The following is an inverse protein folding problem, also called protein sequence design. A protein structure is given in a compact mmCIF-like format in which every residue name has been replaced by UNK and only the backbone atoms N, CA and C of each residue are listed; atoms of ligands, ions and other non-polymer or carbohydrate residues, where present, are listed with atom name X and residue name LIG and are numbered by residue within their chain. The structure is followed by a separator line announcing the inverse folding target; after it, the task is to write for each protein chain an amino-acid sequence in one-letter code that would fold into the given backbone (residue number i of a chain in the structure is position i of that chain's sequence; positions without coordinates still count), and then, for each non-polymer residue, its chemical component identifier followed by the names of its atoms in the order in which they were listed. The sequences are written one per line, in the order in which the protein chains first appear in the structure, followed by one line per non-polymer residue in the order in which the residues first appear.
data_IF_066498345232
#
_entry.id   IF_066498345232
#
_cell.length_a   1.000
_cell.length_b   1.000
_cell.length_c   1.000
_cell.angle_alpha   90.00
_cell.angle_beta   90.00
_cell.angle_gamma   90.00
#
_symmetry.space_group_name_H-M   'P 1'
#
loop_
_entity.id
_entity.type
_entity.pdbx_description
1 polymer ?
#
# COMPACT_ATOMS: atom_id res chain seq x y z
N UNK A 1 -51.76 5.73 10.28
CA UNK A 1 -51.21 7.00 9.93
C UNK A 1 -49.74 7.17 10.41
N UNK A 2 -48.56 6.41 10.34
CA UNK A 2 -47.79 7.50 8.75
C UNK A 2 -47.83 8.51 9.37
N UNK A 3 -46.28 8.97 9.67
CA UNK A 3 -45.44 10.21 9.37
C UNK A 3 -44.04 9.27 9.21
N UNK A 4 -43.95 9.49 8.47
CA UNK A 4 -42.39 9.20 7.33
C UNK A 4 -41.48 9.53 8.13
N UNK A 5 -40.04 8.85 8.26
CA UNK A 5 -38.67 9.33 8.97
C UNK A 5 -38.34 9.39 6.81
N UNK A 6 -37.64 10.48 6.47
CA UNK A 6 -36.94 10.47 5.49
C UNK A 6 -35.31 10.56 6.12
N UNK A 7 -34.62 9.69 6.59
CA UNK A 7 -33.13 9.35 6.77
C UNK A 7 -32.72 9.14 5.49
N UNK A 8 -32.44 10.35 5.00
CA UNK A 8 -31.00 10.33 4.02
C UNK A 8 -29.93 11.08 4.55
N UNK A 9 -28.91 10.04 4.84
CA UNK A 9 -27.64 10.13 5.48
C UNK A 9 -26.77 10.10 4.04
N UNK A 10 -26.47 10.85 2.92
CA UNK A 10 -25.01 10.54 2.52
C UNK A 10 -24.39 11.30 3.31
N UNK A 11 -23.10 10.29 3.18
CA UNK A 11 -21.34 11.64 2.82
C UNK A 11 -21.40 11.13 4.46
N UNK A 12 -20.77 10.17 4.78
CA UNK A 12 -19.42 9.66 5.42
C UNK A 12 -18.19 10.46 4.68
N UNK A 13 -17.55 11.61 5.45
CA UNK A 13 -16.39 11.29 5.01
C UNK A 13 -16.31 12.30 6.46
N UNK A 14 -15.07 11.41 7.22
CA UNK A 14 -14.59 12.42 7.90
C UNK A 14 -13.45 12.25 7.64
N UNK A 15 -12.89 13.63 6.91
CA UNK A 15 -11.10 13.68 6.58
C UNK A 15 -10.66 13.89 8.08
N UNK A 16 -9.67 13.51 8.57
CA UNK A 16 -8.88 13.22 9.48
C UNK A 16 -7.55 14.24 9.07
N UNK A 17 -7.25 15.72 9.31
CA UNK A 17 -6.46 16.32 8.97
C UNK A 17 -6.10 17.78 10.30
N UNK A 18 -5.09 17.75 10.38
CA UNK A 18 -3.46 17.12 10.87
C UNK A 18 -3.65 17.75 12.66
N UNK A 19 -2.80 17.79 13.76
CA UNK A 19 -2.34 18.13 14.99
C UNK A 19 -1.61 19.79 15.33
N UNK A 20 -0.83 19.34 14.59
CA UNK A 20 0.16 20.35 14.62
C UNK A 20 0.28 21.64 13.80
N UNK A 21 -0.19 21.08 12.41
CA UNK A 21 -0.65 22.52 11.54
C UNK A 21 -1.64 22.72 11.45
N UNK A 22 -2.47 21.99 12.99
CA UNK A 22 -3.85 22.42 13.64
C UNK A 22 -3.65 23.29 14.90
N UNK A 23 -2.78 23.08 15.31
CA UNK A 23 -2.51 23.62 16.83
C UNK A 23 -1.45 25.07 17.10
N UNK A 24 -0.56 25.32 15.79
CA UNK A 24 0.73 26.29 16.38
C UNK A 24 0.40 27.13 14.74
N UNK A 25 -0.42 28.24 14.33
CA UNK A 25 -0.30 29.03 13.00
C UNK A 25 -0.12 30.60 13.38
N UNK A 26 -0.27 30.92 14.62
CA UNK A 26 -0.27 32.43 15.02
C UNK A 26 -1.40 33.13 14.51
N UNK A 27 -2.04 32.78 13.77
CA UNK A 27 -2.74 33.53 12.85
C UNK A 27 -3.82 34.99 13.41
N UNK A 28 -4.14 35.06 15.07
CA UNK A 28 -4.13 36.24 15.38
C UNK A 28 -3.44 37.23 16.39
N UNK A 29 -1.99 37.36 15.65
CA UNK A 29 -1.11 38.12 16.46
C UNK A 29 -2.01 39.23 15.64
N UNK A 30 -2.05 40.57 16.44
CA UNK A 30 -3.09 41.41 16.25
C UNK A 30 -2.49 42.88 15.38
N UNK A 31 -1.08 42.78 14.92
CA UNK A 31 -0.16 43.71 13.83
C UNK A 31 -0.46 43.72 12.49
N UNK A 32 -1.59 42.73 11.78
CA UNK A 32 -1.79 43.45 10.41
C UNK A 32 -2.73 42.57 10.11
N UNK A 33 -4.08 43.81 10.38
CA UNK A 33 -5.49 43.63 9.53
C UNK A 33 -5.41 44.16 8.12
N UNK A 34 -4.94 44.51 7.89
CA UNK A 34 -4.88 44.95 6.37
C UNK A 34 -4.15 44.05 5.52
N UNK A 35 -3.15 42.78 5.81
CA UNK A 35 -2.46 41.79 4.89
C UNK A 35 -3.90 41.05 4.41
N UNK A 36 -4.22 40.82 5.52
CA UNK A 36 -4.97 39.27 5.79
C UNK A 36 -6.47 39.46 4.43
N UNK A 37 -6.95 40.77 4.25
CA UNK A 37 -8.42 40.80 3.06
C UNK A 37 -7.22 40.75 1.85
N UNK A 38 -6.45 41.28 1.60
CA UNK A 38 -5.40 41.26 0.84
C UNK A 38 -5.19 39.88 -0.19
N UNK A 39 -4.79 38.69 0.98
CA UNK A 39 -4.63 37.30 0.61
C UNK A 39 -6.03 36.45 0.42
N UNK A 40 -7.11 37.10 1.13
CA UNK A 40 -8.38 36.63 0.75
C UNK A 40 -8.56 36.97 -0.32
N UNK A 41 -8.66 37.91 -1.20
CA UNK A 41 -9.25 38.17 -2.47
C UNK A 41 -8.02 37.54 -3.22
N UNK A 42 -7.22 36.60 -3.48
CA UNK A 42 -6.50 35.98 -4.49
C UNK A 42 -6.09 34.83 -4.61
N UNK A 43 -6.84 34.11 -3.24
CA UNK A 43 -6.50 32.90 -3.94
C UNK A 43 -7.86 32.01 -5.14
N UNK A 44 -7.12 31.36 -5.64
CA UNK A 44 -7.61 30.97 -6.98
C UNK A 44 -8.81 30.04 -6.20
N UNK A 45 -9.79 29.55 -6.53
CA UNK A 45 -10.35 28.56 -6.57
C UNK A 45 -9.63 27.32 -6.46
N UNK A 46 -10.01 26.92 -5.48
CA UNK A 46 -9.61 25.39 -4.98
C UNK A 46 -9.78 24.57 -6.06
N UNK A 47 -8.44 24.19 -6.29
CA UNK A 47 -8.24 22.35 -7.67
C UNK A 47 -8.26 21.62 -5.89
N UNK A 48 -9.01 20.53 -6.30
CA UNK A 48 -8.61 19.46 -5.71
C UNK A 48 -7.44 19.10 -5.46
N UNK A 49 -7.04 18.93 -4.31
CA UNK A 49 -5.54 18.93 -4.36
C UNK A 49 -5.47 17.11 -4.32
N UNK A 50 -6.11 16.25 -4.26
CA UNK A 50 -6.10 15.12 -4.49
C UNK A 50 -6.51 14.83 -6.01
N UNK A 51 -5.17 14.20 -6.28
CA UNK A 51 -5.72 13.31 -7.55
C UNK A 51 -6.77 12.44 -7.61
N UNK A 52 -8.29 12.26 -8.47
CA UNK A 52 -9.09 11.49 -8.46
C UNK A 52 -8.95 10.17 -9.49
N UNK A 53 -7.79 10.00 -10.13
CA UNK A 53 -7.32 8.98 -10.52
C UNK A 53 -6.75 7.74 -9.90
N UNK A 54 -6.19 8.71 -8.35
CA UNK A 54 -5.55 8.02 -7.46
C UNK A 54 -6.55 6.35 -6.64
N UNK A 55 -6.36 5.41 -6.87
CA UNK A 55 -6.71 4.55 -6.12
C UNK A 55 -6.09 3.77 -5.12
N UNK A 56 -6.76 3.40 -4.09
CA UNK A 56 -6.08 2.36 -2.89
C UNK A 56 -6.87 0.82 -3.09
N UNK A 57 -5.36 -0.42 -3.38
CA UNK A 57 -5.87 -1.73 -3.75
C UNK A 57 -4.96 -2.49 -1.93
N UNK A 58 -6.00 -3.15 -1.64
CA UNK A 58 -5.86 -3.56 -0.66
C UNK A 58 -5.88 -5.44 -0.84
N UNK A 59 -5.11 -6.06 -0.16
CA UNK A 59 -5.11 -7.97 -0.33
C UNK A 59 -4.29 -8.34 0.78
N UNK A 60 -4.65 -9.59 1.02
CA UNK A 60 -4.64 -10.44 2.02
C UNK A 60 -4.13 -11.84 1.36
N UNK A 61 -2.91 -12.19 1.51
CA UNK A 61 -2.73 -13.72 1.32
C UNK A 61 -1.61 -14.58 2.21
N UNK A 62 -2.56 -15.74 2.08
CA UNK A 62 -1.88 -16.49 3.61
C UNK A 62 -0.21 -17.20 2.93
N UNK A 63 0.40 -17.46 3.74
CA UNK A 63 1.59 -18.19 3.80
C UNK A 63 2.75 -17.37 3.52
N UNK A 64 4.05 -18.19 3.46
CA UNK A 64 5.62 -17.66 3.73
C UNK A 64 5.95 -17.01 2.17
N UNK A 65 6.25 -15.63 2.49
CA UNK A 65 7.07 -15.48 1.40
C UNK A 65 8.46 -15.79 1.23
N UNK A 66 9.64 -15.97 0.17
CA UNK A 66 10.93 -16.02 0.59
C UNK A 66 11.50 -14.34 0.78
N UNK A 67 12.22 -13.83 0.81
CA UNK A 67 13.11 -11.86 0.98
C UNK A 67 13.89 -12.22 -0.46
N UNK A 68 13.89 -12.66 -0.94
CA UNK A 68 14.80 -12.84 -2.56
C UNK A 68 13.04 -12.82 -3.73
N UNK A 69 12.25 -13.28 -3.59
CA UNK A 69 11.01 -13.76 -4.12
C UNK A 69 10.04 -12.16 -4.00
N UNK A 70 9.94 -11.83 -2.90
CA UNK A 70 9.35 -10.89 -2.56
C UNK A 70 9.78 -9.35 -2.91
N UNK A 71 11.51 -9.48 -2.73
CA UNK A 71 12.15 -8.30 -3.27
C UNK A 71 11.65 -8.42 -4.81
N UNK A 72 12.34 -9.25 -5.89
CA UNK A 72 11.57 -9.30 -7.26
C UNK A 72 10.32 -9.13 -7.57
N UNK A 73 9.38 -9.15 -6.69
CA UNK A 73 7.75 -8.89 -6.65
C UNK A 73 7.61 -6.98 -7.18
N UNK A 74 8.69 -6.73 -5.72
CA UNK A 74 8.23 -5.13 -5.47
C UNK A 74 9.39 -4.57 -6.69
N UNK A 75 10.72 -5.09 -6.99
CA UNK A 75 11.19 -4.28 -7.92
C UNK A 75 10.61 -4.44 -9.26
N UNK A 76 9.90 -5.58 -9.63
CA UNK A 76 8.95 -5.63 -10.94
C UNK A 76 7.65 -4.58 -10.92
N UNK A 77 7.45 -4.36 -9.47
CA UNK A 77 6.15 -3.38 -9.64
C UNK A 77 6.64 -2.42 -9.54
N UNK A 78 7.54 -1.53 -8.68
CA UNK A 78 8.26 -0.34 -8.98
C UNK A 78 8.49 0.34 -10.30
N UNK A 79 10.01 -1.06 -10.11
CA UNK A 79 10.69 0.12 -11.39
C UNK A 79 10.20 -0.44 -12.79
N UNK A 80 9.96 -1.79 -12.93
CA UNK A 80 9.75 -2.24 -14.01
C UNK A 80 8.50 -1.79 -15.42
N UNK A 81 7.45 -1.09 -14.42
CA UNK A 81 6.60 -0.33 -14.49
C UNK A 81 5.86 -1.06 -15.78
N UNK A 82 5.78 -3.00 -15.90
CA UNK A 82 5.55 -3.20 -16.93
C UNK A 82 4.34 -4.11 -16.41
N UNK A 83 3.46 -3.92 -14.97
CA UNK A 83 2.81 -4.53 -14.45
C UNK A 83 1.41 -3.69 -15.42
N UNK A 84 0.48 -4.20 -16.18
CA UNK A 84 -0.48 -4.07 -16.96
C UNK A 84 -2.01 -4.86 -15.99
N UNK A 85 -3.06 -3.63 -16.38
CA UNK A 85 -4.32 -4.05 -15.97
C UNK A 85 -4.79 -4.62 -16.87
N UNK A 86 -6.57 -4.94 -16.72
CA UNK A 86 -7.26 -5.81 -17.83
C UNK A 86 -7.76 -4.81 -18.84
N UNK A 87 -7.02 -3.39 -18.81
CA UNK A 87 -7.23 -2.39 -19.92
C UNK A 87 -6.52 -2.42 -20.67
N UNK A 88 -5.01 -2.78 -20.15
CA UNK A 88 -3.81 -2.65 -21.22
C UNK A 88 -2.97 -1.97 -20.39
N UNK A 89 -3.85 -1.13 -19.56
CA UNK A 89 -2.94 0.19 -19.01
C UNK A 89 -2.09 0.08 -18.17
N UNK A 90 -0.60 0.82 -18.30
CA UNK A 90 0.41 0.93 -17.20
C UNK A 90 0.32 0.73 -15.46
N UNK A 91 0.23 0.11 -14.74
CA UNK A 91 -0.04 0.51 -13.19
C UNK A 91 0.98 1.15 -12.50
N UNK A 92 0.86 2.18 -11.58
CA UNK A 92 1.35 2.97 -11.25
C UNK A 92 1.44 3.00 -10.06
N UNK A 93 2.79 2.37 -9.01
CA UNK A 93 2.35 2.54 -7.66
C UNK A 93 3.22 3.82 -7.21
N UNK A 94 2.68 4.56 -6.35
CA UNK A 94 2.83 5.83 -5.66
C UNK A 94 3.48 5.05 -4.34
N UNK A 95 2.78 4.33 -3.34
CA UNK A 95 3.27 4.11 -2.28
C UNK A 95 2.81 2.56 -1.99
N UNK A 96 4.10 1.85 -1.36
CA UNK A 96 3.41 0.28 -0.67
C UNK A 96 3.46 0.21 1.09
N UNK A 97 3.04 -0.39 0.91
CA UNK A 97 2.69 -0.65 2.60
C UNK A 97 2.29 -1.92 2.32
N UNK A 98 2.88 -3.15 3.28
CA UNK A 98 2.62 -4.37 3.95
C UNK A 98 3.36 -4.63 5.02
N UNK A 99 2.52 -5.60 5.32
CA UNK A 99 2.88 -6.71 7.02
C UNK A 99 3.32 -8.17 5.80
N UNK A 100 4.22 -8.74 6.34
CA UNK A 100 4.62 -9.79 5.73
C UNK A 100 5.32 -11.09 6.20
N UNK A 101 5.21 -11.58 6.01
CA UNK A 101 5.58 -13.34 6.75
C UNK A 101 7.03 -13.63 6.00
N UNK A 102 8.37 -13.55 6.49
CA UNK A 102 8.99 -14.27 5.37
C UNK A 102 9.48 -15.40 5.94
N UNK A 103 9.72 -16.85 5.36
CA UNK A 103 10.36 -17.73 5.35
C UNK A 103 11.56 -17.47 6.29
N UNK A 104 11.69 -18.32 7.43
CA UNK A 104 12.76 -18.99 8.30
C UNK A 104 13.06 -17.28 9.10
N UNK A 105 11.92 -16.24 9.05
CA UNK A 105 11.79 -15.77 9.94
C UNK A 105 10.56 -15.66 10.62
N UNK A 106 11.00 -15.58 12.30
CA UNK A 106 9.68 -15.63 13.49
C UNK A 106 8.82 -14.35 13.97
N UNK A 107 10.07 -13.08 12.92
CA UNK A 107 9.30 -11.92 13.36
C UNK A 107 8.42 -11.36 12.02
N UNK A 108 7.43 -10.66 12.15
CA UNK A 108 6.77 -9.91 10.88
C UNK A 108 7.58 -8.64 10.16
N UNK A 109 7.85 -8.42 8.99
CA UNK A 109 8.17 -7.76 8.39
C UNK A 109 7.57 -6.77 7.67
N UNK A 110 7.87 -5.11 8.10
CA UNK A 110 7.33 -4.63 7.25
C UNK A 110 7.77 -4.08 6.51
N UNK A 111 7.28 -4.09 5.03
CA UNK A 111 7.43 -3.59 3.55
C UNK A 111 7.00 -2.14 3.40
N UNK A 112 7.85 -1.06 3.33
CA UNK A 112 7.65 0.35 2.52
C UNK A 112 7.90 0.77 1.31
N UNK A 113 7.49 1.19 0.51
CA UNK A 113 7.70 2.00 -0.31
C UNK A 113 7.36 3.05 -0.40
N UNK A 114 8.02 4.00 -1.24
CA UNK A 114 7.59 5.22 -2.56
C UNK A 114 8.20 5.66 -3.06
N UNK A 115 7.05 5.70 -4.70
CA UNK A 115 7.62 5.55 -5.44
C UNK A 115 8.67 4.45 -6.71
N UNK A 116 9.79 4.79 -6.37
CA UNK A 116 11.25 3.79 -6.91
C UNK A 116 11.82 2.72 -5.66
N UNK A 117 11.64 3.77 -4.35
CA UNK A 117 12.17 3.58 -3.14
C UNK A 117 11.71 2.35 -2.79
N UNK A 118 11.91 1.24 -2.23
CA UNK A 118 11.79 0.48 -0.75
C UNK A 118 12.54 0.09 0.24
N UNK A 119 11.91 -0.48 1.17
CA UNK A 119 12.31 -0.79 2.60
C UNK A 119 11.79 -1.73 3.44
N UNK A 120 12.56 -2.72 4.04
CA UNK A 120 12.14 -4.14 4.50
C UNK A 120 12.84 -3.53 6.01
N UNK A 121 12.17 -3.30 6.84
CA UNK A 121 12.44 -3.58 8.63
C UNK A 121 11.38 -4.46 9.28
N UNK A 122 12.59 -5.16 10.15
CA UNK A 122 11.73 -6.20 11.22
C UNK A 122 11.23 -5.59 11.91
N UNK A 123 9.93 -5.86 12.60
CA UNK A 123 9.22 -5.80 13.58
C UNK A 123 9.71 -6.06 15.11
N UNK A 124 9.28 -5.97 16.13
CA UNK A 124 9.40 -6.60 17.51
C UNK A 124 8.63 -7.71 17.74
N UNK A 125 7.81 -7.85 16.73
CA UNK A 125 6.39 -8.35 17.08
C UNK A 125 6.54 -9.98 16.14
N UNK A 126 6.50 -11.20 17.26
CA UNK A 126 6.76 -12.16 16.66
C UNK A 126 5.56 -12.82 15.73
N UNK A 127 5.33 -13.71 14.83
CA UNK A 127 4.38 -14.68 14.73
C UNK A 127 3.67 -15.46 15.74
N UNK A 128 2.33 -15.84 16.13
CA UNK A 128 2.48 -16.62 17.08
C UNK A 128 2.32 -18.17 16.43
N UNK A 129 2.90 -19.16 16.53
CA UNK A 129 3.62 -20.23 16.16
C UNK A 129 1.84 -21.32 15.47
N UNK A 130 0.83 -20.33 17.04
CA UNK A 130 -0.52 -20.96 16.38
C UNK A 130 -1.59 -20.92 15.35
N UNK A 131 -0.56 -19.29 14.50
CA UNK A 131 -1.83 -18.67 14.01
C UNK A 131 -1.08 -18.88 12.51
N UNK A 132 -2.28 -18.63 11.55
CA UNK A 132 -1.59 -19.13 10.22
C UNK A 132 -0.69 -17.66 9.55
N UNK A 133 0.20 -17.65 9.31
CA UNK A 133 0.84 -16.53 8.70
C UNK A 133 0.22 -15.80 7.36
N UNK A 134 -0.16 -14.66 7.68
CA UNK A 134 -1.19 -13.86 6.33
C UNK A 134 -0.61 -12.65 6.43
N UNK A 135 -0.08 -12.18 4.79
CA UNK A 135 0.45 -11.15 4.36
C UNK A 135 -0.52 -10.28 3.51
N UNK A 136 -0.46 -9.23 4.44
CA UNK A 136 -0.96 -7.73 3.88
C UNK A 136 -0.65 -6.59 3.71
N UNK A 137 -1.02 -6.37 1.91
CA UNK A 137 -0.31 -5.40 1.30
C UNK A 137 -1.65 -4.83 1.00
N UNK A 138 -1.05 -3.29 0.74
CA UNK A 138 -2.21 -1.91 0.84
C UNK A 138 -0.93 -0.92 -0.24
N UNK A 139 -1.47 -0.58 -1.95
CA UNK A 139 -0.75 -0.44 -2.25
C UNK A 139 -1.64 0.59 -3.12
N UNK A 140 -1.48 2.12 -3.04
CA UNK A 140 -1.50 3.17 -3.62
C UNK A 140 -1.28 3.67 -4.78
N UNK A 141 -2.12 4.09 -6.01
CA UNK A 141 -1.60 4.11 -7.25
C UNK A 141 -2.63 4.54 -8.17
N UNK A 142 -2.16 4.51 -9.59
CA UNK A 142 -3.29 4.95 -10.54
C UNK A 142 -3.74 3.52 -11.70
N UNK A 143 -4.46 3.02 -11.83
CA UNK A 143 -4.98 1.70 -12.68
C UNK A 143 -4.34 0.41 -12.28
N UNK A 144 -4.41 0.44 -10.71
CA UNK A 144 -4.27 -0.55 -10.16
C UNK A 144 -5.42 -1.45 -9.87
N UNK A 145 -5.06 -2.87 -10.44
CA UNK A 145 -5.74 -3.93 -10.40
C UNK A 145 -5.46 -4.97 -9.55
N UNK A 146 -6.68 -5.06 -8.49
CA UNK A 146 -6.72 -6.16 -7.29
C UNK A 146 -6.34 -7.44 -7.43
N UNK A 147 -6.89 -8.15 -8.49
CA UNK A 147 -6.73 -9.47 -8.98
C UNK A 147 -5.40 -9.67 -9.43
N UNK A 148 -5.07 -9.04 -10.44
CA UNK A 148 -3.65 -9.08 -11.21
C UNK A 148 -2.39 -9.11 -9.85
N UNK A 149 -2.49 -8.13 -9.23
CA UNK A 149 -1.71 -7.78 -8.23
C UNK A 149 -1.69 -8.86 -6.89
N UNK A 150 -2.68 -9.70 -6.19
CA UNK A 150 -3.05 -11.02 -5.66
C UNK A 150 -2.23 -11.84 -6.17
N UNK A 151 -2.76 -12.27 -7.66
CA UNK A 151 -2.10 -13.24 -8.70
C UNK A 151 -0.64 -13.20 -8.19
N UNK A 152 0.33 -12.36 -8.79
CA UNK A 152 1.51 -11.84 -8.80
C UNK A 152 1.81 -12.55 -7.12
N UNK A 153 1.18 -11.63 -6.02
CA UNK A 153 1.89 -11.75 -4.62
C UNK A 153 1.00 -13.30 -4.60
N UNK A 154 0.61 -14.12 -4.60
CA UNK A 154 0.49 -15.16 -4.42
C UNK A 154 1.61 -16.04 -5.31
N UNK A 155 1.80 -15.78 -6.50
CA UNK A 155 2.47 -16.70 -7.01
C UNK A 155 4.20 -16.45 -6.71
N UNK A 156 4.45 -15.07 -6.05
CA UNK A 156 5.30 -15.09 -4.99
C UNK A 156 5.58 -16.16 -4.12
N UNK A 157 4.28 -15.83 -3.19
CA UNK A 157 4.36 -17.34 -1.95
C UNK A 157 4.35 -18.30 -2.23
N UNK A 158 3.83 -18.69 -3.68
CA UNK A 158 3.89 -20.67 -4.10
C UNK A 158 5.15 -20.86 -4.67
N UNK A 159 5.78 -19.64 -5.10
CA UNK A 159 7.33 -20.07 -5.58
C UNK A 159 8.23 -20.55 -4.69
N UNK A 160 7.78 -20.65 -3.28
CA UNK A 160 8.82 -21.01 -2.33
C UNK A 160 8.55 -22.68 -2.44
N UNK A 161 7.51 -23.40 -2.88
CA UNK A 161 7.16 -24.49 -3.27
C UNK A 161 8.07 -24.98 -4.44
N UNK A 162 8.47 -24.66 -5.38
CA UNK A 162 8.98 -25.04 -6.91
C UNK A 162 10.60 -25.37 -7.12
N UNK A 163 11.00 -24.27 -6.20
CA UNK A 163 12.50 -24.70 -6.28
C UNK A 163 13.20 -25.20 -5.47
N UNK A 164 12.29 -26.39 -4.67
CA UNK A 164 13.42 -27.99 -3.89
C UNK A 164 13.14 -28.97 -4.76
N UNK A 165 11.85 -28.98 -6.16
CA UNK A 165 12.10 -30.08 -6.82
C UNK A 165 13.63 -30.08 -7.79
N UNK A 166 13.88 -29.45 -8.09
CA UNK A 166 15.50 -29.08 -9.38
C UNK A 166 16.42 -29.08 -8.73
N UNK A 167 16.77 -29.17 -7.46
CA UNK A 167 18.02 -29.08 -6.52
C UNK A 167 18.21 -30.75 -6.33
N UNK A 168 17.40 -32.01 -6.44
CA UNK A 168 17.88 -32.64 -5.78
C UNK A 168 18.03 -33.87 -6.35
N UNK A 169 18.34 -33.90 -8.22
CA UNK A 169 18.37 -34.75 -9.17
C UNK A 169 19.49 -34.88 -9.89
N UNK A 170 20.70 -33.97 -9.31
CA UNK A 170 21.98 -34.49 -10.10
C UNK A 170 23.02 -35.03 -8.99
N UNK A 171 23.37 -36.01 -7.72
CA UNK A 171 24.48 -36.97 -7.51
C UNK A 171 23.74 -38.15 -7.12
N UNK A 172 23.38 -39.00 -8.43
CA UNK A 172 22.69 -40.52 -8.46
C UNK A 172 23.25 -40.63 -10.12
N UNK A 173 24.49 -41.05 -10.47
CA UNK A 173 24.82 -41.59 -11.30
C UNK A 173 26.26 -42.08 -10.98
N UNK A 174 26.56 -43.19 -10.27
CA UNK A 174 28.26 -44.19 -10.10
C UNK A 174 27.66 -45.55 -10.17
N UNK A 175 27.96 -46.78 -11.41
CA UNK A 175 29.54 -46.56 -11.28
C UNK A 175 30.45 -46.68 -12.71
#
# INVERSE_FOLDING_TARGET
YFTEFPTVYIGFLPFRVDLSNVLDLHAFDSLSGISLQKKLQHVPTTQPHLDQSIITVTFEVRGNAKEESLNVFIQNLLWEKNVRNKDDDYMEVIRLKGLVSIKDKPKQVIVQGVHELYDLEETPLSWNDDTERTNRLVLIGRNLDKEILTQLFIATVMETEKRWTTHFKEDQVCP
#
